data_IF_667054273273
#
_entry.id   IF_667054273273
#
_cell.length_a   1.000
_cell.length_b   1.000
_cell.length_c   1.000
_cell.angle_alpha   90.00
_cell.angle_beta   90.00
_cell.angle_gamma   90.00
#
_symmetry.space_group_name_H-M   'P 1'
#
loop_
_entity.id
_entity.type
_entity.pdbx_description
1 polymer ?
#
# COMPACT_ATOMS: atom_id res chain seq x y z
N UNK A 1 0.25 9.29 18.44
CA UNK A 1 1.40 8.55 18.08
C UNK A 1 2.03 9.19 16.77
N UNK A 2 3.33 9.56 17.18
CA UNK A 2 4.74 10.07 16.17
C UNK A 2 5.23 8.91 14.97
N UNK A 3 3.82 9.81 13.59
CA UNK A 3 3.84 9.24 12.27
C UNK A 3 5.49 9.02 12.33
N UNK A 4 6.20 8.03 12.22
CA UNK A 4 7.28 7.56 11.14
C UNK A 4 7.08 7.79 10.37
N UNK A 5 6.42 8.72 9.58
CA UNK A 5 5.79 8.99 8.21
C UNK A 5 6.58 8.11 7.08
N UNK A 6 5.98 6.72 6.78
CA UNK A 6 6.52 6.01 5.56
C UNK A 6 6.90 7.79 4.39
N UNK A 7 7.74 7.55 4.16
CA UNK A 7 8.44 7.86 3.15
C UNK A 7 8.17 7.20 1.56
N UNK A 8 7.09 7.51 1.40
CA UNK A 8 5.95 6.78 0.03
C UNK A 8 6.93 7.01 -1.24
N UNK A 9 8.42 7.83 -0.79
CA UNK A 9 8.88 7.90 -2.33
C UNK A 9 9.78 7.03 -2.18
N UNK A 10 10.57 6.82 -0.57
CA UNK A 10 11.60 6.07 -1.01
C UNK A 10 10.71 4.71 -0.93
N UNK A 11 9.93 4.03 -0.01
CA UNK A 11 8.99 2.95 -0.22
C UNK A 11 8.66 2.85 -1.77
N UNK A 12 8.22 3.40 -2.76
CA UNK A 12 8.07 2.97 -4.12
C UNK A 12 9.68 2.75 -4.90
N UNK A 13 9.72 3.71 -4.72
CA UNK A 13 11.86 3.12 -4.92
C UNK A 13 12.11 1.88 -4.75
N UNK A 14 12.32 1.33 -3.54
CA UNK A 14 13.15 0.18 -2.75
C UNK A 14 11.96 -0.98 -3.29
N UNK A 15 10.72 -0.69 -3.37
CA UNK A 15 9.85 -2.02 -3.56
C UNK A 15 10.12 -2.35 -5.05
N UNK A 16 9.88 -0.97 -6.06
CA UNK A 16 10.04 -1.16 -7.40
C UNK A 16 11.46 -2.08 -7.67
N UNK A 17 12.62 -1.39 -7.28
CA UNK A 17 13.54 -1.92 -7.23
C UNK A 17 13.35 -3.75 -6.51
N UNK A 18 13.02 -4.29 -5.39
CA UNK A 18 13.17 -5.36 -5.01
C UNK A 18 11.97 -6.09 -6.31
N UNK A 19 11.09 -5.83 -7.08
CA UNK A 19 10.36 -7.41 -7.49
C UNK A 19 10.61 -6.34 -9.30
N UNK A 20 11.55 -5.70 -9.37
CA UNK A 20 12.71 -5.59 -10.85
C UNK A 20 12.08 -4.87 -11.58
N UNK A 21 11.17 -3.88 -11.18
CA UNK A 21 10.12 -2.44 -12.24
C UNK A 21 11.37 -1.45 -12.16
N UNK A 22 10.98 -0.99 -13.26
CA UNK A 22 11.68 -0.20 -13.81
C UNK A 22 10.79 1.06 -13.70
N UNK A 23 10.58 2.32 -12.80
CA UNK A 23 10.08 3.57 -13.03
C UNK A 23 10.86 4.66 -13.56
N UNK A 24 10.75 5.21 -14.75
CA UNK A 24 10.83 6.58 -15.05
C UNK A 24 10.74 7.70 -13.94
N UNK A 25 11.10 9.09 -13.97
CA UNK A 25 10.58 9.75 -13.28
C UNK A 25 8.94 10.38 -13.52
N UNK A 26 8.36 10.49 -14.47
CA UNK A 26 7.02 10.76 -14.68
C UNK A 26 6.32 9.77 -13.86
N UNK A 27 6.62 8.19 -13.96
CA UNK A 27 5.56 7.09 -13.78
C UNK A 27 6.06 7.08 -12.10
N UNK A 28 7.32 7.13 -11.72
CA UNK A 28 7.93 7.24 -10.45
C UNK A 28 6.77 7.96 -9.61
N UNK A 29 6.27 9.58 -9.83
CA UNK A 29 5.49 10.22 -8.90
C UNK A 29 3.89 9.91 -9.31
N UNK A 30 3.80 9.36 -10.61
CA UNK A 30 2.19 8.87 -10.06
C UNK A 30 2.29 7.70 -9.73
N UNK A 31 3.04 6.78 -9.54
CA UNK A 31 2.83 5.68 -8.43
C UNK A 31 2.51 6.01 -7.21
N UNK A 32 3.75 7.30 -6.84
CA UNK A 32 3.89 7.88 -5.49
C UNK A 32 2.38 8.25 -5.34
N UNK A 33 1.73 9.06 -6.19
CA UNK A 33 0.70 9.40 -5.28
C UNK A 33 -0.40 8.90 -4.98
N UNK A 34 -0.46 7.50 -5.91
CA UNK A 34 -1.97 7.18 -6.05
C UNK A 34 -1.54 6.24 -4.88
N UNK A 35 -0.43 5.54 -4.15
CA UNK A 35 -0.19 5.39 -3.33
C UNK A 35 -0.63 5.62 -1.99
N UNK A 36 -0.29 6.98 -2.09
CA UNK A 36 -0.74 7.89 -0.76
C UNK A 36 -2.40 7.65 -0.89
N UNK A 37 -3.16 8.21 -2.47
CA UNK A 37 -4.12 8.32 -1.99
C UNK A 37 -4.94 6.73 -1.45
N UNK A 38 -4.38 5.31 -1.57
CA UNK A 38 -4.23 3.77 -0.80
C UNK A 38 -4.56 3.90 0.14
N UNK A 39 -3.33 4.66 0.13
CA UNK A 39 -3.06 4.86 2.37
C UNK A 39 -4.14 5.22 2.81
N UNK A 40 -4.88 6.61 2.61
CA UNK A 40 -5.61 7.01 3.40
C UNK A 40 -7.46 6.54 2.83
N UNK A 41 -6.97 5.52 2.34
CA UNK A 41 -8.06 4.35 2.03
C UNK A 41 -8.16 3.51 3.12
N UNK A 42 -6.62 2.92 3.15
CA UNK A 42 -6.52 2.01 4.10
C UNK A 42 -6.67 2.22 5.61
N UNK A 43 -6.22 3.41 5.79
CA UNK A 43 -6.22 3.99 7.04
C UNK A 43 -7.66 3.47 7.73
N UNK A 44 -8.95 3.48 6.64
CA UNK A 44 -9.83 3.28 7.43
C UNK A 44 -10.45 2.14 7.21
N UNK A 45 -9.85 1.30 6.38
CA UNK A 45 -9.97 -0.58 6.95
C UNK A 45 -9.16 -1.08 8.01
N UNK A 46 -7.82 -0.18 8.15
CA UNK A 46 -6.69 -0.79 9.64
C UNK A 46 -7.58 -0.66 10.50
N UNK A 47 -8.66 0.54 10.63
CA UNK A 47 -9.39 0.95 12.09
C UNK A 47 -10.27 -0.13 12.43
N UNK A 48 -10.55 -1.32 12.06
CA UNK A 48 -11.35 -2.46 12.11
C UNK A 48 -10.64 -3.25 13.43
N UNK A 49 -11.61 -3.32 14.53
CA UNK A 49 -10.97 -4.32 15.29
C UNK A 49 -11.51 -5.55 14.37
N UNK A 50 -10.28 -6.77 14.48
CA UNK A 50 -10.24 -7.89 13.47
C UNK A 50 -10.23 -8.73 14.86
N UNK A 51 -11.13 -9.96 15.34
CA UNK A 51 -10.76 -10.71 15.82
C UNK A 51 -9.57 -12.12 15.60
N UNK A 52 -9.11 -12.99 15.84
CA UNK A 52 -7.94 -13.37 15.68
C UNK A 52 -8.28 -14.79 15.05
N UNK A 53 -9.70 -15.01 15.04
CA UNK A 53 -10.71 -16.50 14.15
C UNK A 53 -10.95 -15.46 13.04
N UNK A 54 -10.60 -14.69 12.71
CA UNK A 54 -11.47 -14.34 11.04
C UNK A 54 -10.60 -14.69 10.04
N UNK A 55 -11.81 -15.62 9.58
CA UNK A 55 -11.13 -15.81 8.05
C UNK A 55 -11.24 -14.32 7.16
N UNK A 56 -10.44 -15.42 6.13
CA UNK A 56 -10.11 -14.53 4.79
C UNK A 56 -11.89 -14.79 4.27
N UNK A 57 -12.04 -13.44 3.07
CA UNK A 57 -13.36 -14.09 1.88
C UNK A 57 -13.72 -15.14 1.16
N UNK A 58 -14.76 -15.80 1.39
CA UNK A 58 -14.89 -17.40 0.56
C UNK A 58 -14.37 -17.01 -1.05
N UNK A 59 -13.90 -17.06 -1.78
CA UNK A 59 -14.26 -17.21 -2.90
C UNK A 59 -14.62 -18.63 -3.97
N UNK A 60 -15.80 -18.04 -4.43
CA UNK A 60 -16.72 -18.80 -4.96
C UNK A 60 -16.43 -19.32 -6.50
N UNK A 61 -15.70 -20.50 -7.18
CA UNK A 61 -15.61 -20.61 -8.26
C UNK A 61 -16.50 -20.69 -9.01
N UNK A 62 -16.69 -20.19 -10.67
CA UNK A 62 -17.88 -20.39 -11.17
C UNK A 62 -17.66 -21.63 -11.79
#
# INVERSE_FOLDING_TARGET
MQRDLLDMATFVTQAAAANGISLDPERHAQVVATLLRVEEMAELVMAFDLPDDVEIAPVFAL
#
